data_IF_204497517150
#
_entry.id   IF_204497517150
#
_cell.length_a   1.000
_cell.length_b   1.000
_cell.length_c   1.000
_cell.angle_alpha   90.00
_cell.angle_beta   90.00
_cell.angle_gamma   90.00
#
_symmetry.space_group_name_H-M   'P 1'
#
loop_
_entity.id
_entity.type
_entity.pdbx_description
1 polymer ?
#
# COMPACT_ATOMS: atom_id res chain seq x y z
N UNK A 1 2.15 29.53 -0.51
CA UNK A 1 2.47 28.28 -1.43
C UNK A 1 1.16 27.16 -0.69
N UNK A 2 -0.01 26.98 -1.62
CA UNK A 2 -0.77 25.68 -0.93
C UNK A 2 -0.36 24.44 -0.45
N UNK A 3 -1.04 23.42 0.28
CA UNK A 3 -0.63 22.14 1.28
C UNK A 3 -0.76 21.07 -0.22
N UNK A 4 0.19 20.54 0.40
CA UNK A 4 0.61 18.80 -0.67
C UNK A 4 -0.08 18.10 0.10
N UNK A 5 -1.23 17.44 -0.27
CA UNK A 5 -1.43 16.37 0.76
C UNK A 5 -1.31 14.88 -0.32
N UNK A 6 -0.24 14.36 0.47
CA UNK A 6 -0.12 12.41 0.39
C UNK A 6 -1.56 11.63 0.40
N UNK A 7 -2.67 10.88 0.60
CA UNK A 7 -3.24 10.02 1.13
C UNK A 7 -2.55 8.56 0.32
N UNK A 8 -2.66 7.91 1.44
CA UNK A 8 -2.12 6.15 1.37
C UNK A 8 -3.43 5.02 2.01
N UNK A 9 -3.77 4.55 0.86
CA UNK A 9 -5.07 3.77 1.20
C UNK A 9 -4.75 2.74 2.05
N UNK A 10 -5.37 2.55 2.91
CA UNK A 10 -5.27 0.97 3.13
C UNK A 10 -6.58 -0.20 2.49
N UNK A 11 -6.16 -1.31 2.53
CA UNK A 11 -6.59 -2.32 1.89
C UNK A 11 -8.24 -2.56 1.77
N UNK A 12 -8.78 -1.61 2.57
CA UNK A 12 -10.25 -1.57 3.51
C UNK A 12 -10.92 -0.56 2.30
N UNK A 13 -10.65 0.28 2.10
CA UNK A 13 -10.91 1.39 1.29
C UNK A 13 -11.35 0.50 -0.47
N UNK A 14 -10.70 -0.43 -0.53
CA UNK A 14 -11.18 -1.10 -1.92
C UNK A 14 -12.09 -2.79 -1.25
N UNK A 15 -11.35 -3.37 -0.49
CA UNK A 15 -11.78 -4.57 0.07
C UNK A 15 -11.88 -4.69 1.77
N UNK A 16 -13.16 -5.12 1.92
CA UNK A 16 -13.39 -5.49 3.57
C UNK A 16 -12.89 -7.06 3.85
N UNK A 17 -12.70 -7.01 5.35
CA UNK A 17 -12.08 -8.73 5.48
C UNK A 17 -13.06 -9.11 5.43
N UNK A 18 -14.61 -8.78 5.53
CA UNK A 18 -15.75 -10.11 5.55
C UNK A 18 -16.56 -9.54 4.07
N UNK A 19 -16.03 -9.44 3.04
CA UNK A 19 -16.52 -9.32 1.96
C UNK A 19 -15.76 -10.25 0.90
N UNK A 20 -16.51 -10.91 -0.64
CA UNK A 20 -15.78 -11.97 -1.72
C UNK A 20 -14.94 -10.99 -2.18
N UNK A 21 -14.99 -9.55 -2.33
CA UNK A 21 -13.97 -9.05 -3.23
C UNK A 21 -14.65 -8.86 -4.48
N UNK A 22 -16.16 -8.99 -4.82
CA UNK A 22 -16.69 -8.93 -6.38
C UNK A 22 -16.02 -7.40 -6.73
N UNK A 23 -16.52 -7.61 -8.17
CA UNK A 23 -16.61 -5.96 -8.49
C UNK A 23 -17.32 -5.08 -7.84
N UNK A 24 -18.58 -5.15 -7.93
CA UNK A 24 -19.58 -4.70 -7.07
C UNK A 24 -19.35 -3.89 -5.84
N UNK A 25 -19.05 -5.29 -4.89
CA UNK A 25 -18.11 -4.68 -3.40
C UNK A 25 -17.16 -4.19 -3.49
N UNK A 26 -15.91 -3.74 -4.31
CA UNK A 26 -14.85 -3.07 -4.71
C UNK A 26 -15.26 -1.78 -4.84
N UNK A 27 -16.34 -1.31 -6.39
CA UNK A 27 -16.59 -0.33 -6.85
C UNK A 27 -17.48 0.63 -5.33
N UNK A 28 -17.69 0.03 -4.62
CA UNK A 28 -19.09 0.16 -3.56
C UNK A 28 -17.66 0.85 -2.55
N UNK A 29 -16.97 0.14 -2.31
CA UNK A 29 -16.22 0.34 -1.34
C UNK A 29 -15.45 1.88 -1.72
N UNK A 30 -14.78 1.61 -3.00
CA UNK A 30 -13.95 2.73 -3.53
C UNK A 30 -15.13 3.99 -3.82
N UNK A 31 -16.60 3.87 -3.95
CA UNK A 31 -17.34 5.26 -4.09
C UNK A 31 -17.53 5.62 -2.52
N UNK A 32 -17.33 5.08 -1.74
CA UNK A 32 -17.44 5.82 -0.34
C UNK A 32 -16.00 5.92 0.40
N UNK A 33 -14.64 5.62 -0.52
CA UNK A 33 -13.51 6.34 0.32
C UNK A 33 -13.58 8.28 -0.65
N UNK A 34 -13.90 7.35 -1.89
CA UNK A 34 -13.90 8.93 -3.47
C UNK A 34 -14.91 9.72 -2.38
N UNK A 35 -15.85 9.58 -1.95
CA UNK A 35 -16.94 10.30 -1.42
C UNK A 35 -16.18 11.21 -0.12
N UNK A 36 -15.72 10.41 0.80
CA UNK A 36 -14.88 11.48 2.11
C UNK A 36 -13.86 12.26 1.51
N UNK A 37 -12.89 11.67 0.46
CA UNK A 37 -12.03 12.70 0.21
C UNK A 37 -12.43 13.59 -0.75
N UNK A 38 -13.71 13.66 -1.42
CA UNK A 38 -13.94 14.92 -1.49
C UNK A 38 -14.65 15.45 -0.59
N UNK A 39 -14.88 14.99 0.35
CA UNK A 39 -15.48 15.89 1.58
C UNK A 39 -14.36 16.99 1.75
N UNK A 40 -12.88 15.97 2.05
CA UNK A 40 -11.92 16.96 2.65
C UNK A 40 -11.28 17.67 1.37
N UNK A 41 -11.31 17.40 0.12
CA UNK A 41 -10.74 18.20 -0.92
C UNK A 41 -11.79 19.72 -1.14
N UNK A 42 -13.17 19.42 -1.14
CA UNK A 42 -14.18 20.63 -0.43
C UNK A 42 -13.86 21.71 0.73
N UNK A 43 -12.80 21.50 1.19
CA UNK A 43 -12.25 22.20 2.59
C UNK A 43 -10.98 22.86 2.26
N UNK A 44 -10.16 22.34 1.63
CA UNK A 44 -9.16 22.73 1.19
C UNK A 44 -9.31 24.25 0.69
N UNK A 45 -7.95 25.03 0.40
CA UNK A 45 -7.68 26.26 -0.59
C UNK A 45 -7.42 25.98 -2.06
N UNK A 46 -7.58 27.24 -2.69
CA UNK A 46 -7.71 26.73 -4.69
C UNK A 46 -6.41 26.00 -4.83
N UNK A 47 -4.92 26.79 -3.89
CA UNK A 47 -4.05 26.25 -4.29
C UNK A 47 -3.53 25.10 -4.19
N UNK A 48 -4.64 24.23 -2.54
CA UNK A 48 -3.84 22.68 -2.48
C UNK A 48 -4.15 21.81 -3.25
N UNK A 49 -3.54 20.68 -2.76
CA UNK A 49 -3.16 19.97 -4.08
C UNK A 49 -3.60 18.58 -3.31
N UNK A 50 -3.91 17.43 -4.05
CA UNK A 50 -3.97 15.60 -3.00
C UNK A 50 -3.76 15.00 -4.56
N UNK A 51 -2.70 13.89 -4.34
CA UNK A 51 -2.69 12.84 -4.25
C UNK A 51 -2.75 11.80 -3.75
N UNK A 52 -3.06 10.14 -4.36
CA UNK A 52 -4.40 9.03 -4.00
C UNK A 52 -2.71 7.97 -4.05
N UNK A 53 -2.21 7.17 -2.90
CA UNK A 53 -2.23 5.78 -3.41
C UNK A 53 -3.32 5.04 -2.30
N UNK A 54 -2.38 3.47 -2.84
CA UNK A 54 -3.25 2.65 -2.56
C UNK A 54 -2.44 1.11 -2.45
N UNK A 55 -3.10 0.42 -1.46
CA UNK A 55 -2.77 -1.12 -1.58
C UNK A 55 -3.19 -2.11 -2.66
N UNK A 56 -2.65 -3.07 -2.82
CA UNK A 56 -3.51 -4.39 -3.87
C UNK A 56 -3.35 -5.82 -3.64
N UNK A 57 -3.50 -5.87 -2.38
CA UNK A 57 -2.71 -7.25 -1.50
C UNK A 57 -4.34 -8.15 -1.70
N UNK A 58 -4.77 -8.11 -2.00
CA UNK A 58 -6.35 -8.51 -2.37
C UNK A 58 -6.49 -8.69 -3.72
N UNK A 59 -6.18 -7.99 -4.51
CA UNK A 59 -6.27 -7.71 -5.87
C UNK A 59 -5.05 -8.71 -6.84
N UNK A 60 -3.88 -8.55 -6.14
CA UNK A 60 -3.07 -9.13 -7.02
C UNK A 60 -2.86 -10.03 -6.79
N UNK A 61 -3.56 -11.17 -5.27
CA UNK A 61 -3.61 -11.71 -4.78
C UNK A 61 -4.45 -12.65 -5.78
N UNK A 62 -5.93 -12.20 -5.99
CA UNK A 62 -6.61 -13.18 -7.09
C UNK A 62 -6.35 -13.29 -8.47
N UNK A 63 -5.44 -12.03 -8.96
CA UNK A 63 -5.21 -12.41 -10.60
C UNK A 63 -3.60 -12.81 -10.31
N UNK A 64 -2.97 -13.86 -9.35
CA UNK A 64 -2.47 -14.55 -9.31
C UNK A 64 -2.90 -16.21 -9.03
N UNK A 65 -3.82 -15.90 -8.27
CA UNK A 65 -4.68 -17.47 -8.59
C UNK A 65 -5.63 -17.65 -10.03
N UNK A 66 -5.72 -16.62 -10.26
CA UNK A 66 -6.23 -16.44 -12.20
C UNK A 66 -5.12 -16.73 -13.21
N UNK A 67 -4.39 -16.26 -13.06
CA UNK A 67 -2.79 -16.81 -13.56
C UNK A 67 -2.56 -18.56 -13.25
N UNK A 68 -2.39 -19.14 -12.37
CA UNK A 68 -2.06 -20.24 -11.69
C UNK A 68 -3.44 -21.07 -12.39
N UNK A 69 -4.81 -20.86 -12.05
CA UNK A 69 -5.44 -21.73 -12.67
C UNK A 69 -6.11 -21.65 -14.55
N UNK A 70 -5.48 -20.49 -14.98
CA UNK A 70 -5.60 -20.23 -16.69
C UNK A 70 -3.89 -20.53 -17.18
N UNK A 71 -3.20 -21.41 -16.61
CA UNK A 71 -2.38 -21.20 -17.25
C UNK A 71 -1.89 -22.40 -17.66
N UNK A 72 -2.53 -23.51 -18.00
CA UNK A 72 -3.24 -24.80 -18.35
C UNK A 72 -3.06 -24.40 -19.78
N UNK A 73 -4.25 -23.18 -20.28
CA UNK A 73 -5.02 -22.70 -21.43
C UNK A 73 -3.98 -21.35 -22.64
N UNK A 74 -3.80 -20.79 -21.47
CA UNK A 74 -2.83 -19.37 -21.97
C UNK A 74 -1.71 -19.08 -20.73
N UNK A 75 -0.56 -18.32 -21.41
CA UNK A 75 0.79 -18.31 -20.68
C UNK A 75 0.42 -17.33 -19.22
N UNK A 76 0.81 -17.99 -18.01
CA UNK A 76 0.93 -17.11 -17.25
C UNK A 76 1.84 -15.52 -17.10
N UNK A 77 1.19 -14.74 -16.80
CA UNK A 77 2.13 -13.43 -16.56
C UNK A 77 3.48 -13.38 -15.73
N UNK A 78 4.50 -12.94 -16.01
CA UNK A 78 4.91 -12.45 -14.63
C UNK A 78 4.83 -11.42 -13.57
N UNK A 79 4.85 -11.63 -12.02
CA UNK A 79 4.32 -11.30 -11.13
C UNK A 79 4.48 -9.97 -11.30
N UNK A 80 5.77 -8.72 -11.54
CA UNK A 80 5.91 -7.87 -11.58
C UNK A 80 4.12 -7.13 -12.55
N UNK A 81 4.15 -8.02 -13.93
CA UNK A 81 3.21 -7.61 -15.07
C UNK A 81 1.77 -7.92 -14.43
N UNK A 82 1.33 -8.53 -13.28
CA UNK A 82 0.23 -8.97 -12.71
C UNK A 82 0.32 -7.99 -11.28
N UNK A 83 1.36 -7.12 -10.89
CA UNK A 83 1.36 -5.73 -10.29
C UNK A 83 0.90 -4.73 -10.75
N UNK A 84 0.81 -4.60 -12.41
CA UNK A 84 0.50 -3.49 -13.21
C UNK A 84 -1.12 -3.84 -13.74
N UNK A 85 -1.62 -5.08 -13.40
CA UNK A 85 -2.98 -5.18 -13.82
C UNK A 85 -3.55 -4.62 -12.48
N UNK A 86 -3.16 -4.91 -11.46
CA UNK A 86 -3.90 -4.46 -10.13
C UNK A 86 -3.95 -2.53 -10.18
N UNK A 87 -2.87 -2.12 -10.77
CA UNK A 87 -2.77 -0.98 -10.59
C UNK A 87 -3.57 -0.24 -11.92
N UNK A 88 -4.37 -0.58 -13.09
CA UNK A 88 -5.17 -0.60 -14.11
C UNK A 88 -6.28 -0.97 -13.41
N UNK A 89 -6.73 -1.57 -12.36
CA UNK A 89 -7.92 -2.14 -12.30
C UNK A 89 -8.58 -1.29 -11.20
N UNK A 90 -7.57 -1.42 -10.24
CA UNK A 90 -7.99 -0.31 -8.76
C UNK A 90 -7.86 1.35 -9.11
N UNK A 91 -6.97 1.79 -10.62
CA UNK A 91 -6.60 3.15 -10.68
C UNK A 91 -7.81 3.32 -11.25
N UNK A 92 -8.63 2.26 -12.66
CA UNK A 92 -10.15 2.39 -12.90
C UNK A 92 -11.01 2.95 -12.15
N UNK A 93 -11.44 2.01 -10.53
CA UNK A 93 -12.45 2.29 -10.03
C UNK A 93 -11.86 3.60 -9.25
N UNK A 94 -10.74 3.90 -8.88
CA UNK A 94 -10.46 5.47 -8.30
C UNK A 94 -11.00 6.80 -8.96
N UNK A 95 -10.33 6.14 -10.24
CA UNK A 95 -10.47 7.40 -11.76
C UNK A 95 -12.27 7.79 -11.90
N UNK A 96 -12.83 6.70 -12.12
CA UNK A 96 -14.34 6.96 -12.51
C UNK A 96 -15.18 7.17 -10.74
N UNK A 97 -15.01 6.93 -10.03
CA UNK A 97 -15.86 7.05 -8.65
C UNK A 97 -15.44 9.08 -8.42
N UNK A 98 -14.05 8.63 -8.52
CA UNK A 98 -13.49 10.22 -8.11
C UNK A 98 -14.68 11.22 -8.77
N UNK A 99 -14.07 10.80 -10.28
CA UNK A 99 -14.61 12.09 -11.45
C UNK A 99 -16.25 12.12 -11.16
N UNK A 100 -16.99 11.33 -10.37
CA UNK A 100 -18.21 11.34 -10.30
C UNK A 100 -18.48 12.51 -9.10
N UNK A 101 -18.19 11.94 -7.94
CA UNK A 101 -18.08 12.74 -7.52
C UNK A 101 -17.89 14.18 -6.76
N UNK A 102 -16.72 14.18 -7.42
CA UNK A 102 -16.33 15.86 -7.92
C UNK A 102 -17.32 16.18 -9.07
N UNK A 103 -17.53 16.06 -9.69
CA UNK A 103 -19.02 16.51 -10.80
C UNK A 103 -20.04 16.57 -9.87
N UNK A 104 -20.41 15.62 -9.35
CA UNK A 104 -21.68 15.86 -8.49
C UNK A 104 -21.35 17.29 -7.53
N UNK A 105 -19.91 17.27 -6.82
CA UNK A 105 -19.54 18.18 -5.77
C UNK A 105 -19.79 20.11 -6.67
N UNK A 106 -19.69 19.98 -7.96
CA UNK A 106 -20.12 21.14 -9.02
C UNK A 106 -18.96 22.25 -8.55
N UNK A 107 -19.38 23.28 -9.64
CA UNK A 107 -18.46 24.26 -9.47
C UNK A 107 -16.83 23.98 -9.98
N UNK A 108 -15.77 24.87 -9.28
CA UNK A 108 -14.48 24.62 -9.78
C UNK A 108 -14.13 22.79 -9.88
N UNK A 109 -14.18 21.87 -8.85
CA UNK A 109 -14.21 20.63 -8.29
C UNK A 109 -14.81 19.75 -9.57
N UNK A 110 -15.86 20.17 -10.59
CA UNK A 110 -16.69 19.17 -11.40
C UNK A 110 -15.57 19.50 -13.02
N UNK A 111 -14.46 20.21 -12.71
CA UNK A 111 -13.41 20.37 -13.80
C UNK A 111 -11.87 19.67 -13.31
N UNK A 112 -12.07 19.27 -12.10
CA UNK A 112 -10.28 18.86 -12.01
C UNK A 112 -10.41 17.70 -12.47
N UNK A 113 -9.35 17.08 -12.74
CA UNK A 113 -9.03 15.99 -13.52
C UNK A 113 -8.82 15.10 -12.69
N UNK A 114 -9.11 13.93 -12.99
CA UNK A 114 -8.29 12.58 -12.45
C UNK A 114 -7.80 11.69 -12.92
N UNK A 115 -6.61 11.24 -12.78
CA UNK A 115 -5.48 10.06 -13.30
C UNK A 115 -4.84 9.14 -12.97
N UNK A 116 -5.43 8.01 -13.04
CA UNK A 116 -4.64 6.59 -12.42
C UNK A 116 -3.54 6.65 -13.47
N UNK A 117 -2.54 6.39 -12.77
CA UNK A 117 -1.28 6.53 -13.14
C UNK A 117 -0.46 4.84 -12.80
N UNK A 118 -0.04 4.41 -14.54
CA UNK A 118 0.66 2.92 -13.93
C UNK A 118 2.34 3.66 -13.64
N UNK A 119 2.59 2.76 -12.52
CA UNK A 119 4.06 3.48 -12.10
C UNK A 119 4.73 2.15 -11.59
N UNK A 120 6.25 2.77 -11.89
CA UNK A 120 7.19 1.90 -11.28
C UNK A 120 7.97 2.02 -10.40
N UNK A 121 8.57 1.81 -9.44
CA UNK A 121 9.46 2.06 -8.28
C UNK A 121 10.70 1.42 -8.03
N UNK A 122 11.73 1.88 -8.18
CA UNK A 122 13.22 1.32 -8.29
C UNK A 122 13.20 0.71 -7.15
N UNK A 123 14.00 -0.58 -6.64
CA UNK A 123 14.49 -1.29 -5.39
C UNK A 123 15.86 -1.64 -5.67
N UNK A 124 16.16 -1.76 -4.33
CA UNK A 124 18.04 -2.14 -4.66
C UNK A 124 17.69 -3.88 -5.09
N UNK A 125 18.73 -4.33 -6.06
CA UNK A 125 19.14 -5.95 -5.91
C UNK A 125 19.37 -6.24 -5.10
N UNK A 126 20.15 -5.90 -3.90
CA UNK A 126 21.20 -6.22 -2.81
C UNK A 126 19.68 -6.43 -2.05
N UNK A 127 18.55 -5.84 -1.85
CA UNK A 127 17.82 -5.67 -0.68
C UNK A 127 17.73 -7.47 -0.39
N UNK A 128 17.72 -7.30 1.18
CA UNK A 128 17.86 -8.67 2.22
C UNK A 128 16.34 -9.12 1.76
N UNK A 129 15.52 -9.22 1.61
CA UNK A 129 14.30 -9.47 1.29
C UNK A 129 14.54 -10.16 0.07
N UNK A 130 15.03 -10.20 -0.93
CA UNK A 130 15.31 -11.17 -1.87
C UNK A 130 15.38 -12.29 -1.89
N UNK A 131 16.57 -12.07 -0.46
CA UNK A 131 16.88 -13.70 0.52
C UNK A 131 16.30 -14.44 1.54
N UNK A 132 15.54 -13.83 2.04
CA UNK A 132 14.29 -13.91 3.22
C UNK A 132 12.69 -13.45 2.94
N UNK A 133 11.93 -13.86 2.26
CA UNK A 133 10.78 -12.84 1.72
C UNK A 133 9.81 -12.96 3.08
N UNK A 134 9.31 -11.90 3.81
CA UNK A 134 8.31 -11.63 4.83
C UNK A 134 7.19 -11.18 4.17
N UNK A 135 7.05 -10.69 3.40
CA UNK A 135 5.40 -10.10 2.94
C UNK A 135 4.58 -11.25 2.86
N UNK A 136 3.46 -11.48 3.18
CA UNK A 136 2.40 -12.27 3.43
C UNK A 136 1.21 -11.69 1.93
N UNK A 137 0.86 -12.72 0.71
CA UNK A 137 0.21 -12.12 0.34
C UNK A 137 -1.37 -13.10 -0.24
N UNK A 138 -2.18 -12.95 -0.53
CA UNK A 138 -3.33 -13.97 -0.91
C UNK A 138 -4.02 -14.85 0.17
N UNK A 139 -4.23 -15.91 -0.13
CA UNK A 139 -5.13 -16.71 1.00
C UNK A 139 -4.41 -17.09 1.97
N UNK A 140 -5.14 -17.39 3.08
CA UNK A 140 -4.60 -18.09 4.28
C UNK A 140 -4.81 -19.61 3.92
N UNK A 141 -3.74 -20.59 4.13
CA UNK A 141 -3.71 -21.90 4.37
C UNK A 141 -3.87 -22.81 5.45
N UNK A 142 -4.20 -23.90 5.76
CA UNK A 142 -3.80 -25.24 6.77
C UNK A 142 -2.60 -25.45 6.48
N UNK A 143 -2.01 -26.28 7.40
CA UNK A 143 -0.61 -26.95 7.17
C UNK A 143 -0.84 -27.90 6.10
N UNK A 144 -2.20 -28.89 5.76
CA UNK A 144 -2.72 -29.78 4.74
C UNK A 144 -2.24 -29.28 3.78
N UNK A 145 -3.07 -28.03 3.39
CA UNK A 145 -3.10 -27.26 1.95
C UNK A 145 -2.05 -26.39 1.90
N UNK A 146 -0.84 -26.62 3.12
CA UNK A 146 0.46 -25.50 2.35
C UNK A 146 1.35 -26.79 1.44
N UNK A 147 0.96 -28.09 2.67
CA UNK A 147 1.55 -28.84 2.25
C UNK A 147 1.52 -29.95 0.69
N UNK A 148 0.09 -29.55 0.24
CA UNK A 148 -0.60 -30.23 -1.43
C UNK A 148 0.01 -29.21 -2.31
N UNK A 149 0.37 -27.82 -1.77
CA UNK A 149 0.98 -26.92 -2.55
C UNK A 149 2.21 -27.42 -3.00
N UNK A 150 3.07 -28.24 -1.75
CA UNK A 150 4.36 -28.44 -2.10
C UNK A 150 4.30 -29.19 -3.28
N UNK A 151 3.77 -30.58 -3.21
CA UNK A 151 3.43 -31.63 -3.67
C UNK A 151 3.14 -31.20 -5.33
N UNK A 152 2.45 -30.40 -5.35
CA UNK A 152 1.28 -30.23 -6.71
C UNK A 152 2.06 -28.67 -7.78
N UNK A 153 2.47 -28.26 -7.01
CA UNK A 153 3.03 -26.57 -7.48
C UNK A 153 4.23 -26.47 -7.32
N UNK A 154 5.05 -27.66 -6.49
CA UNK A 154 6.37 -27.17 -6.14
C UNK A 154 6.44 -25.79 -5.59
N UNK A 155 5.70 -25.41 -4.42
CA UNK A 155 5.58 -24.42 -3.69
C UNK A 155 7.03 -25.22 -2.52
N UNK A 156 7.27 -24.21 -1.95
CA UNK A 156 8.77 -24.78 -0.41
C UNK A 156 7.86 -23.79 0.53
N UNK A 157 8.37 -24.58 1.93
CA UNK A 157 7.81 -24.20 3.31
C UNK A 157 8.59 -23.63 3.63
N UNK A 158 8.89 -22.38 4.19
CA UNK A 158 10.49 -22.22 5.26
C UNK A 158 11.46 -22.38 4.77
N UNK A 159 12.19 -22.24 3.40
CA UNK A 159 13.45 -22.87 2.77
C UNK A 159 14.48 -21.78 3.62
N UNK A 160 15.92 -22.18 3.73
CA UNK A 160 16.73 -21.54 3.84
C UNK A 160 16.82 -20.50 2.97
N UNK A 161 17.30 -19.20 3.49
CA UNK A 161 17.28 -17.99 2.63
C UNK A 161 18.78 -18.06 1.42
N UNK A 162 17.68 -17.73 0.63
CA UNK A 162 18.81 -17.90 -0.71
C UNK A 162 18.17 -17.04 -2.11
N UNK A 163 19.26 -16.75 -3.21
CA UNK A 163 18.96 -16.05 -4.36
C UNK A 163 17.96 -16.18 -5.35
N UNK A 164 17.13 -17.06 -5.04
CA UNK A 164 16.43 -18.24 -6.27
C UNK A 164 15.61 -16.86 -6.92
N UNK A 165 14.92 -15.90 -5.87
CA UNK A 165 14.00 -15.12 -5.95
C UNK A 165 14.73 -13.77 -7.45
N UNK A 166 15.98 -13.34 -7.07
CA UNK A 166 16.28 -13.38 -7.98
C UNK A 166 16.78 -13.84 -9.56
N UNK A 167 17.06 -14.81 -9.37
CA UNK A 167 17.18 -15.60 -10.65
C UNK A 167 16.65 -16.47 -11.54
N UNK A 168 15.64 -16.07 -10.77
CA UNK A 168 14.31 -16.98 -11.51
C UNK A 168 13.75 -18.19 -11.65
N UNK A 169 14.82 -18.90 -10.75
CA UNK A 169 14.97 -20.69 -10.63
C UNK A 169 13.69 -21.09 -9.93
N UNK A 170 12.91 -20.31 -9.15
CA UNK A 170 12.16 -20.62 -8.57
C UNK A 170 10.55 -20.98 -9.33
N UNK A 171 10.00 -22.32 -9.37
CA UNK A 171 8.60 -22.35 -10.20
C UNK A 171 7.20 -22.02 -9.14
N UNK A 172 7.96 -22.21 -8.02
CA UNK A 172 6.55 -21.97 -6.69
C UNK A 172 6.76 -20.73 -5.89
N UNK A 173 5.92 -21.07 -5.02
CA UNK A 173 6.14 -19.59 -3.81
C UNK A 173 6.52 -20.27 -2.84
N UNK A 174 7.16 -19.54 -2.09
CA UNK A 174 6.96 -19.46 -0.50
C UNK A 174 6.06 -19.24 0.07
N UNK A 175 5.98 -20.43 1.11
CA UNK A 175 4.73 -20.65 2.12
C UNK A 175 5.84 -20.44 3.25
N UNK A 176 5.37 -18.96 4.51
CA UNK A 176 5.38 -18.76 5.84
C UNK A 176 4.51 -18.82 6.74
N UNK A 177 4.52 -19.64 8.16
CA UNK A 177 3.53 -19.57 9.12
C UNK A 177 3.84 -17.98 9.25
N UNK A 178 2.64 -17.62 9.25
CA UNK A 178 2.22 -15.87 9.45
C UNK A 178 1.91 -15.23 10.77
N UNK A 179 1.12 -16.22 11.30
CA UNK A 179 0.27 -16.03 12.61
C UNK A 179 0.65 -17.67 13.45
N UNK A 180 1.24 -17.66 15.35
CA UNK A 180 1.33 -18.51 16.03
C UNK A 180 -0.23 -19.46 15.65
N UNK A 181 0.33 -20.84 15.94
CA UNK A 181 -0.74 -22.05 15.47
C UNK A 181 -1.58 -21.95 17.00
N UNK A 182 -2.77 -22.27 16.43
CA UNK A 182 -4.00 -22.25 17.25
C UNK A 182 -4.52 -20.90 17.56
N UNK A 183 -3.71 -19.66 16.52
CA UNK A 183 -4.89 -18.29 16.80
C UNK A 183 -5.61 -18.56 15.81
N UNK A 184 -5.48 -18.84 14.48
CA UNK A 184 -6.50 -19.17 13.78
C UNK A 184 -6.21 -20.72 13.15
N UNK A 185 -7.59 -21.39 12.43
CA UNK A 185 -7.41 -22.65 11.96
C UNK A 185 -6.30 -22.52 10.58
N UNK A 186 -5.93 -21.45 9.89
CA UNK A 186 -5.33 -21.55 8.65
C UNK A 186 -4.06 -20.54 8.97
N UNK A 187 -2.87 -21.12 9.68
CA UNK A 187 -1.76 -19.69 10.00
C UNK A 187 -0.70 -19.67 8.86
N UNK A 188 -0.35 -20.41 7.91
CA UNK A 188 0.15 -20.12 6.84
C UNK A 188 -0.29 -18.99 5.55
N UNK A 189 0.56 -18.43 4.99
CA UNK A 189 0.32 -17.34 3.67
C UNK A 189 1.86 -17.89 2.77
N UNK A 190 1.68 -17.45 1.41
CA UNK A 190 2.43 -17.02 1.09
C UNK A 190 3.24 -15.67 0.75
N UNK A 191 4.31 -15.79 0.67
CA UNK A 191 5.35 -15.06 0.99
C UNK A 191 6.12 -14.25 0.11
N UNK A 192 6.29 -13.31 -0.72
CA UNK A 192 7.10 -12.59 -1.23
C UNK A 192 8.56 -11.50 -0.74
N UNK A 193 9.43 -11.08 -1.46
CA UNK A 193 10.25 -10.40 -1.18
C UNK A 193 9.34 -8.96 -0.60
N UNK A 194 9.62 -8.20 -0.06
CA UNK A 194 9.05 -6.49 -0.31
C UNK A 194 10.42 -5.35 0.44
N UNK A 195 11.04 -5.40 -1.16
CA UNK A 195 12.44 -4.72 -0.93
C UNK A 195 11.81 -3.06 -0.19
N UNK A 196 13.01 -2.64 0.12
CA UNK A 196 12.70 -0.82 0.42
C UNK A 196 12.87 -0.21 -1.06
N UNK A 197 11.51 0.92 -0.72
CA UNK A 197 11.01 1.61 -2.43
C UNK A 197 12.49 2.89 -2.08
N UNK A 198 13.34 2.76 -3.27
CA UNK A 198 14.47 4.16 -3.74
C UNK A 198 13.28 5.18 -4.16
N UNK A 199 13.38 4.44 -5.18
CA UNK A 199 12.82 5.91 -6.46
C UNK A 199 11.60 5.38 -6.88
N UNK A 200 10.23 6.24 -7.24
CA UNK A 200 9.34 6.41 -7.67
C UNK A 200 9.88 6.60 -9.20
N UNK A 201 10.04 6.09 -10.88
CA UNK A 201 10.70 6.23 -11.84
C UNK A 201 9.65 7.25 -12.60
N UNK A 202 8.46 6.99 -12.10
CA UNK A 202 7.94 8.33 -12.84
C UNK A 202 7.69 9.30 -11.85
N UNK A 203 7.93 9.69 -11.24
CA UNK A 203 7.90 10.91 -9.65
C UNK A 203 7.76 12.40 -10.48
N UNK A 204 9.02 12.72 -11.05
CA UNK A 204 8.77 13.77 -12.10
C UNK A 204 7.63 14.52 -12.68
N UNK A 205 7.18 13.16 -13.52
CA UNK A 205 6.29 13.59 -14.14
C UNK A 205 4.68 13.66 -12.98
N UNK A 206 4.88 12.56 -12.20
CA UNK A 206 3.46 12.46 -11.07
C UNK A 206 3.40 14.11 -10.56
N UNK A 207 4.77 14.39 -10.03
CA UNK A 207 4.75 15.92 -9.07
C UNK A 207 4.05 16.85 -10.04
N UNK A 208 4.66 16.85 -11.24
CA UNK A 208 4.07 18.09 -12.57
C UNK A 208 2.58 17.81 -12.92
N UNK A 209 1.63 16.65 -12.38
CA UNK A 209 0.31 16.53 -12.87
C UNK A 209 -0.13 17.28 -11.78
N UNK A 210 0.66 16.50 -10.76
CA UNK A 210 0.10 17.27 -8.74
C UNK A 210 0.32 18.91 -9.16
N UNK A 211 1.28 19.33 -9.40
CA UNK A 211 1.29 20.57 -9.35
C UNK A 211 0.34 22.14 -10.02
N UNK A 212 0.24 20.66 -11.43
CA UNK A 212 -0.95 21.68 -12.20
C UNK A 212 -2.16 21.35 -11.83
N UNK A 213 -2.41 21.13 -10.46
CA UNK A 213 -4.16 20.16 -9.87
C UNK A 213 -4.67 19.16 -10.25
N UNK A 214 -4.33 18.23 -11.51
CA UNK A 214 -4.60 17.13 -11.21
C UNK A 214 -4.68 16.22 -10.18
N UNK A 215 -5.34 15.36 -9.40
CA UNK A 215 -5.83 14.29 -8.86
C UNK A 215 -5.21 13.29 -9.05
N UNK A 216 -3.88 12.62 -9.11
CA UNK A 216 -3.31 11.94 -9.53
C UNK A 216 -3.56 10.49 -8.23
N UNK A 217 -3.55 9.44 -9.15
CA UNK A 217 -4.34 7.82 -8.12
C UNK A 217 -2.38 7.12 -8.58
N UNK A 218 -1.42 7.04 -7.95
CA UNK A 218 -0.26 6.62 -8.29
C UNK A 218 0.28 5.33 -7.26
N UNK A 219 1.53 5.13 -7.15
CA UNK A 219 1.99 4.05 -6.43
C UNK A 219 1.33 2.86 -5.97
N UNK A 220 -0.06 2.27 -6.89
CA UNK A 220 -0.67 1.45 -6.77
C UNK A 220 -0.30 0.54 -6.41
N UNK A 221 0.07 -0.22 -5.04
CA UNK A 221 0.49 -1.41 -4.50
C UNK A 221 1.56 -1.30 -4.31
N UNK A 222 1.90 -0.20 -4.14
CA UNK A 222 3.63 0.37 -3.94
C UNK A 222 4.65 -0.06 -4.81
N UNK A 223 3.81 0.43 -6.15
CA UNK A 223 4.56 0.52 -7.65
C UNK A 223 4.74 -0.76 -8.37
N UNK A 224 4.73 -0.88 -9.03
CA UNK A 224 5.52 -2.00 -10.40
C UNK A 224 7.42 -2.19 -9.65
N UNK A 225 7.57 -2.66 -8.86
CA UNK A 225 9.30 -3.47 -8.34
C UNK A 225 9.74 -3.42 -9.92
N UNK A 226 10.68 -2.69 -9.82
CA UNK A 226 11.69 -2.46 -11.16
C UNK A 226 13.48 -2.86 -10.23
N UNK A 227 14.42 -3.33 -10.80
CA UNK A 227 15.64 -3.05 -10.45
C UNK A 227 16.53 -2.12 -11.47
N UNK A 228 17.61 -1.80 -11.73
CA UNK A 228 18.35 -1.44 -12.90
C UNK A 228 19.49 -2.40 -13.45
N UNK A 229 19.82 -3.19 -14.27
CA UNK A 229 20.37 -4.62 -14.45
C UNK A 229 21.89 -3.90 -14.99
N UNK A 230 22.69 -4.97 -15.27
CA UNK A 230 24.16 -4.53 -15.44
C UNK A 230 23.90 -3.67 -16.47
N UNK A 231 23.42 -3.31 -17.73
CA UNK A 231 23.43 -2.30 -18.63
C UNK A 231 22.54 -1.00 -18.25
N UNK A 232 22.39 -0.85 -17.14
CA UNK A 232 21.41 0.10 -16.70
C UNK A 232 19.84 0.44 -17.11
N UNK A 233 19.50 -0.58 -17.58
CA UNK A 233 18.01 -0.44 -17.89
C UNK A 233 17.20 -1.28 -16.58
N UNK A 234 15.63 -0.61 -16.82
CA UNK A 234 14.74 -0.95 -15.96
C UNK A 234 14.29 -2.66 -16.31
N UNK A 235 14.03 -3.29 -15.25
CA UNK A 235 13.98 -4.89 -15.08
C UNK A 235 12.84 -4.88 -14.14
N UNK A 236 11.66 -5.63 -14.42
CA UNK A 236 10.26 -6.42 -13.25
C UNK A 236 10.93 -7.06 -12.64
N UNK A 237 11.14 -7.30 -11.26
CA UNK A 237 11.11 -8.09 -10.06
C UNK A 237 10.03 -8.52 -9.42
N UNK A 238 10.15 -9.86 -8.90
CA UNK A 238 9.41 -11.15 -8.47
C UNK A 238 9.12 -10.56 -6.58
N UNK A 239 8.62 -9.12 -6.65
CA UNK A 239 8.21 -8.83 -5.28
C UNK A 239 6.96 -7.66 -5.13
N UNK A 240 6.65 -7.56 -4.09
CA UNK A 240 5.41 -6.48 -3.58
C UNK A 240 5.88 -5.60 -2.58
N UNK A 241 6.27 -4.48 -2.96
CA UNK A 241 6.63 -3.22 -2.31
C UNK A 241 5.61 -3.13 -1.16
N UNK A 242 5.39 -2.88 -0.02
CA UNK A 242 5.13 -2.17 1.23
C UNK A 242 4.52 -0.90 1.12
N UNK A 243 3.10 -0.82 0.32
CA UNK A 243 2.34 0.59 0.44
C UNK A 243 2.60 2.07 1.18
N UNK A 244 2.31 1.46 2.49
CA UNK A 244 2.67 2.35 2.99
C UNK A 244 4.17 3.03 3.03
N UNK A 245 5.49 2.41 3.04
CA UNK A 245 6.60 2.88 2.44
C UNK A 245 6.70 3.62 1.17
N UNK A 246 6.24 2.89 0.21
CA UNK A 246 5.95 3.58 -1.22
C UNK A 246 5.09 4.80 -0.87
N UNK A 247 3.80 4.82 -0.18
CA UNK A 247 3.40 6.26 -0.16
C UNK A 247 4.26 6.93 0.64
N UNK A 248 5.17 7.00 1.46
CA UNK A 248 6.20 7.81 2.12
C UNK A 248 7.08 8.70 0.75
N UNK A 249 7.38 7.46 0.35
CA UNK A 249 8.58 7.83 -0.66
C UNK A 249 7.85 8.58 -2.43
N UNK A 250 6.25 8.17 -2.54
CA UNK A 250 5.64 9.54 -3.36
C UNK A 250 5.49 10.57 -2.63
N UNK A 251 5.43 10.95 -1.39
CA UNK A 251 5.23 11.82 -0.66
C UNK A 251 5.72 12.95 -0.77
N UNK A 252 7.52 12.32 -0.88
CA UNK A 252 8.80 12.69 -1.15
C UNK A 252 8.65 13.16 -2.32
N UNK A 253 8.58 12.57 -3.25
CA UNK A 253 8.62 12.76 -4.87
C UNK A 253 7.67 13.75 -5.58
N UNK A 254 6.71 14.03 -4.86
CA UNK A 254 5.96 14.86 -4.89
C UNK A 254 6.05 16.23 -4.18
N UNK A 255 6.91 16.33 -3.64
CA UNK A 255 7.28 17.22 -2.47
C UNK A 255 5.81 17.82 -1.64
N UNK A 256 5.70 16.57 -0.91
CA UNK A 256 4.21 16.68 -0.41
C UNK A 256 4.70 17.28 1.28
N UNK A 257 3.67 18.23 1.82
CA UNK A 257 3.71 18.89 2.93
C UNK A 257 3.10 17.97 3.99
N UNK A 258 1.94 17.13 3.70
CA UNK A 258 1.71 16.68 4.64
C UNK A 258 0.89 15.28 4.20
N UNK A 259 1.04 14.36 5.00
CA UNK A 259 1.39 12.57 4.89
C UNK A 259 0.43 12.17 5.63
N UNK A 260 -0.81 11.61 4.96
CA UNK A 260 -2.34 11.04 5.28
C UNK A 260 -2.11 9.13 5.28
N UNK A 261 -2.00 8.58 6.45
CA UNK A 261 -2.20 7.19 6.23
C UNK A 261 -3.30 6.70 6.48
N UNK A 262 -4.13 6.08 5.87
CA UNK A 262 -5.94 5.88 6.12
C UNK A 262 -6.13 4.07 6.28
N UNK A 263 -6.55 3.58 8.05
CA UNK A 263 -6.19 2.41 8.26
C UNK A 263 -7.75 2.01 8.82
N UNK A 264 -8.24 1.50 9.46
CA UNK A 264 -8.77 0.44 10.02
C UNK A 264 -9.35 0.94 11.71
N UNK A 265 -8.68 1.96 11.93
CA UNK A 265 -8.68 2.69 13.47
C UNK A 265 -8.13 3.83 13.62
N UNK A 266 -9.01 4.66 14.33
CA UNK A 266 -9.15 6.13 14.29
C UNK A 266 -7.36 6.66 14.77
N UNK A 267 -6.90 5.72 15.83
CA UNK A 267 -5.61 6.30 16.54
C UNK A 267 -4.32 4.97 16.30
N UNK A 268 -3.39 5.69 16.30
CA UNK A 268 -2.24 4.49 16.85
C UNK A 268 -2.60 4.21 18.20
N UNK A 269 -2.44 3.11 18.89
CA UNK A 269 -2.35 2.61 20.32
C UNK A 269 -1.34 2.10 20.47
N UNK A 270 -1.08 2.80 22.11
CA UNK A 270 0.20 1.73 22.74
C UNK A 270 -0.73 0.71 23.39
N UNK A 271 0.04 -0.41 23.96
CA UNK A 271 -0.45 -1.82 24.53
C UNK A 271 -1.67 -2.26 24.06
N UNK A 272 -1.49 -1.95 22.80
CA UNK A 272 -3.34 -2.89 21.59
C UNK A 272 -3.65 -3.75 22.19
N UNK A 273 -4.32 -4.06 22.47
CA UNK A 273 -4.91 -5.43 22.64
C UNK A 273 -5.42 -5.96 23.86
N UNK A 274 -4.44 -5.13 24.77
CA UNK A 274 -4.32 -5.35 26.27
C UNK A 274 -5.14 -4.36 27.39
N UNK A 275 -5.51 -4.42 28.35
CA UNK A 275 -6.62 -3.64 29.35
C UNK A 275 -6.02 -2.26 29.71
N UNK A 276 -4.80 -1.95 29.30
CA UNK A 276 -3.88 -0.53 29.60
C UNK A 276 -3.95 0.03 28.14
N UNK A 277 -4.52 -0.46 26.98
CA UNK A 277 -4.55 0.16 25.63
C UNK A 277 -4.92 1.12 25.65
N UNK A 278 -4.05 2.58 25.48
CA UNK A 278 -4.35 3.83 25.30
C UNK A 278 -3.89 4.65 24.03
N UNK A 279 -5.21 5.40 23.52
CA UNK A 279 -4.68 6.08 22.08
C UNK A 279 -3.23 6.73 22.09
N UNK A 280 -2.54 7.42 20.78
CA UNK A 280 -1.56 7.99 20.74
C UNK A 280 -2.38 9.52 20.15
N UNK A 281 -2.74 10.83 20.62
CA UNK A 281 -3.62 11.52 19.57
C UNK A 281 -2.08 12.48 18.80
N UNK A 282 -0.92 12.75 19.36
CA UNK A 282 0.23 13.69 19.33
C UNK A 282 1.09 12.68 19.76
N UNK A 283 2.08 12.56 18.71
CA UNK A 283 3.84 12.38 19.14
C UNK A 283 4.88 12.95 18.28
N UNK A 284 5.83 13.40 18.82
CA UNK A 284 7.09 13.69 18.48
C UNK A 284 7.64 12.34 17.73
N UNK A 285 8.39 12.69 16.72
CA UNK A 285 9.29 11.52 15.70
C UNK A 285 10.08 10.56 16.96
N UNK A 286 10.66 11.30 17.55
CA UNK A 286 11.40 10.14 18.73
C UNK A 286 10.39 9.56 19.46
N UNK A 287 9.46 10.50 20.10
CA UNK A 287 8.40 9.27 21.07
C UNK A 287 8.12 8.15 20.28
N UNK A 288 7.64 8.25 18.63
CA UNK A 288 7.14 7.58 17.80
C UNK A 288 8.62 6.36 17.26
N UNK A 289 9.76 6.37 17.22
CA UNK A 289 10.92 5.94 17.45
C UNK A 289 10.93 5.28 18.53
N UNK A 290 11.10 5.45 19.71
CA UNK A 290 11.04 4.74 21.29
C UNK A 290 9.85 3.99 21.15
N UNK A 291 8.62 4.26 20.89
CA UNK A 291 7.37 3.36 21.04
C UNK A 291 7.87 2.09 20.07
N UNK A 292 8.25 2.71 18.31
CA UNK A 292 8.69 1.64 17.55
C UNK A 292 9.81 0.33 18.13
N UNK A 293 10.29 0.71 18.80
CA UNK A 293 11.58 0.50 19.77
C UNK A 293 11.38 -0.80 20.82
N UNK A 294 10.68 0.03 21.41
CA UNK A 294 9.55 -0.89 22.52
C UNK A 294 8.52 -2.01 22.19
N UNK A 295 8.06 -2.02 20.96
CA UNK A 295 7.68 -2.92 20.22
C UNK A 295 6.20 -2.79 20.52
N UNK A 296 5.71 -1.60 20.72
CA UNK A 296 3.82 -0.99 20.85
C UNK A 296 3.58 -0.98 19.77
N UNK A 297 4.10 -1.33 18.42
CA UNK A 297 3.34 -1.57 17.33
C UNK A 297 3.89 -2.96 16.05
N UNK A 298 2.90 -3.71 15.95
CA UNK A 298 3.26 -4.72 15.09
C UNK A 298 3.43 -4.68 13.32
N UNK A 299 4.56 -5.11 13.54
CA UNK A 299 5.38 -5.80 12.26
C UNK A 299 4.75 -5.60 11.13
N UNK A 300 3.52 -6.41 11.53
CA UNK A 300 2.91 -6.59 10.10
C UNK A 300 1.56 -6.20 9.94
N UNK A 301 1.13 -4.65 10.61
CA UNK A 301 -0.09 -4.01 10.56
C UNK A 301 0.66 -2.26 10.70
N UNK A 302 0.50 -1.68 11.94
CA UNK A 302 0.78 -0.64 12.32
C UNK A 302 2.43 -0.08 12.15
N UNK A 303 3.30 -1.39 12.67
CA UNK A 303 4.68 -0.62 12.46
C UNK A 303 5.06 0.17 11.28
N UNK A 304 4.86 -0.54 10.34
CA UNK A 304 5.09 0.13 8.55
C UNK A 304 4.66 1.21 8.69
N UNK A 305 3.18 1.79 8.98
CA UNK A 305 2.63 3.05 9.00
C UNK A 305 3.35 3.88 10.05
N UNK A 306 4.00 3.67 11.52
CA UNK A 306 4.30 4.58 12.13
C UNK A 306 5.89 5.09 11.60
N UNK A 307 6.74 3.43 10.88
CA UNK A 307 7.89 3.75 10.11
C UNK A 307 7.37 5.19 9.10
N UNK A 308 6.41 4.47 7.75
CA UNK A 308 6.41 5.36 6.60
C UNK A 308 6.52 6.69 7.26
N UNK A 309 5.22 7.13 8.12
CA UNK A 309 5.24 8.63 8.89
C UNK A 309 6.70 9.14 9.81
N UNK A 310 7.44 8.40 10.26
CA UNK A 310 8.69 8.71 10.73
C UNK A 310 9.77 9.19 9.52
N UNK A 311 10.14 8.13 8.49
CA UNK A 311 10.71 8.60 7.36
C UNK A 311 10.24 9.68 6.67
N UNK A 312 9.02 9.69 6.62
CA UNK A 312 8.31 11.16 5.93
C UNK A 312 8.89 12.40 6.46
N UNK A 313 8.80 12.69 7.48
CA UNK A 313 8.92 13.93 8.99
C UNK A 313 10.47 14.25 8.81
N UNK A 314 11.07 13.06 8.96
CA UNK A 314 12.33 13.07 8.76
C UNK A 314 13.20 13.67 7.39
N UNK A 315 12.51 13.43 6.42
CA UNK A 315 12.79 14.27 5.20
C UNK A 315 12.86 15.56 4.82
N UNK A 316 11.65 16.03 5.99
CA UNK A 316 11.18 17.17 5.83
C UNK A 316 9.84 17.47 5.61
N UNK A 317 9.07 16.92 5.98
CA UNK A 317 7.94 16.90 6.22
C UNK A 317 6.72 17.06 6.96
N UNK A 318 5.80 18.01 6.99
CA UNK A 318 5.35 19.14 8.04
C UNK A 318 4.65 18.10 8.78
N UNK A 319 4.10 17.74 8.15
CA UNK A 319 3.07 16.41 9.54
C UNK A 319 2.27 15.15 8.81
N UNK A 320 2.54 13.97 9.73
CA UNK A 320 2.10 13.26 9.51
C UNK A 320 1.26 12.40 10.09
N UNK A 321 -0.42 12.05 9.40
CA UNK A 321 -1.42 11.80 10.04
C UNK A 321 -1.54 10.30 10.04
N UNK A 322 -2.14 9.37 10.73
CA UNK A 322 -2.66 7.88 10.97
C UNK A 322 -3.94 8.19 11.58
N UNK A 323 -5.22 8.08 10.49
CA UNK A 323 -6.11 7.98 11.02
C UNK A 323 -7.02 6.67 10.41
N UNK A 324 -8.48 6.89 10.76
CA UNK A 324 -9.72 5.82 9.83
C UNK A 324 -10.16 6.41 8.69
N UNK A 325 -10.79 5.99 7.39
CA UNK A 325 -11.59 7.20 6.60
C UNK A 325 -12.88 7.57 6.74
N UNK A 326 -13.28 6.91 8.01
CA UNK A 326 -14.24 7.44 8.76
C UNK A 326 -14.25 9.22 9.20
N UNK A 327 -12.97 9.33 9.33
CA UNK A 327 -12.44 10.33 10.45
C UNK A 327 -11.75 11.59 9.36
N UNK A 328 -11.23 10.77 8.33
CA UNK A 328 -10.35 11.55 7.26
C UNK A 328 -10.34 13.28 7.41
N UNK A 329 -12.08 13.59 7.14
CA UNK A 329 -12.02 15.09 7.22
C UNK A 329 -11.11 15.75 8.91
N UNK A 330 -11.76 14.78 9.95
CA UNK A 330 -11.80 15.88 11.25
C UNK A 330 -10.35 15.40 11.46
N UNK A 331 -9.70 14.44 10.84
CA UNK A 331 -8.31 14.35 11.31
C UNK A 331 -7.14 15.42 10.55
N UNK A 332 -7.60 15.58 8.99
CA UNK A 332 -7.10 16.85 8.86
C UNK A 332 -7.19 18.02 9.22
N UNK A 333 -8.51 18.21 9.86
CA UNK A 333 -8.35 19.51 10.67
C UNK A 333 -7.73 19.42 12.15
N UNK A 334 -7.33 18.19 12.71
CA UNK A 334 -6.71 18.57 13.64
C UNK A 334 -7.12 17.78 15.09
N UNK A 335 -8.77 17.55 14.92
CA UNK A 335 -9.32 17.05 15.72
C UNK A 335 -9.49 15.81 16.58
N UNK A 336 -8.93 14.53 15.75
CA UNK A 336 -8.79 13.40 15.74
C UNK A 336 -7.62 12.98 15.02
N UNK A 337 -7.17 11.57 14.77
CA UNK A 337 -6.41 10.94 14.79
C UNK A 337 -5.07 11.17 15.31
N UNK A 338 -3.77 9.98 14.70
CA UNK A 338 -2.65 10.12 15.52
C UNK A 338 -2.25 11.27 14.40
N UNK A 339 -1.15 12.20 15.33
CA UNK A 339 0.04 13.64 14.46
C UNK A 339 1.36 12.99 15.04
N UNK A 340 1.94 13.03 14.15
CA UNK A 340 3.31 13.10 14.18
C UNK A 340 4.06 14.48 13.91
N UNK A 341 4.96 14.74 14.62
CA UNK A 341 5.53 15.88 14.05
C UNK A 341 6.92 15.73 14.47
N UNK A 342 7.92 17.10 13.58
CA UNK A 342 9.21 16.87 13.95
C UNK A 342 9.93 16.68 15.50
#
# INVERSE_FOLDING_TARGET
>A
MGRKLLIALGGNAIKRANEEGTTDEQMRNVAITCEQIVKLIQRQGEEDRVAITHGNGPQVGNLLIQQEAGSGLVPAQEFDVVGSMSQGQIGYMFQQNMQNYLTAAGGKLAKTPVIAVVNQVLVSPDDPEFLDPTKPIGNFFSKEEAEKLVEEQGYVINPPAGREYLEKERTGFVIKQVVPTGTKPKPFRRVVPSPDPIENVEGETIKKLVDLGVIVVASGGGGIPVIRNEEGRLQGVFSVIDKDKAGERMAEAIEATDFLVLTDVEYVYLDFGKENQRPVRDMSVEEAEKYLEEGHFLRGSMGPKVEACIRFIKWGGRRAIISSLEHVVDAVDGKTGTHIHP
#
